data_IF_664281742389
#
_entry.id   IF_664281742389
#
_cell.length_a   1.000
_cell.length_b   1.000
_cell.length_c   1.000
_cell.angle_alpha   90.00
_cell.angle_beta   90.00
_cell.angle_gamma   90.00
#
_symmetry.space_group_name_H-M   'P 1'
#
loop_
_entity.id
_entity.type
_entity.pdbx_description
1 polymer ?
#
# COMPACT_ATOMS: atom_id res chain seq x y z
N UNK A 1 27.77 -4.99 -10.62
CA UNK A 1 28.60 -4.00 -9.95
C UNK A 1 28.31 -2.53 -9.53
N UNK A 2 27.28 -3.01 -8.53
CA UNK A 2 27.14 -2.10 -7.72
C UNK A 2 26.04 -2.36 -6.30
N UNK A 3 26.13 -2.98 -5.17
CA UNK A 3 25.59 -2.88 -3.93
C UNK A 3 24.53 -3.83 -4.11
N UNK A 4 24.50 -5.15 -3.87
CA UNK A 4 23.98 -6.68 -3.58
C UNK A 4 24.24 -6.33 -2.03
N UNK A 5 24.11 -4.90 -1.06
CA UNK A 5 24.34 -5.05 0.86
C UNK A 5 22.42 -5.39 0.13
N UNK A 6 22.31 -6.41 0.66
CA UNK A 6 20.49 -7.27 1.12
C UNK A 6 19.79 -6.72 1.56
N UNK A 7 19.18 -5.65 1.15
CA UNK A 7 18.18 -5.27 2.02
C UNK A 7 17.93 -5.34 3.74
N UNK A 8 17.91 -6.49 4.21
CA UNK A 8 17.93 -7.28 5.28
C UNK A 8 19.31 -7.01 6.19
N UNK A 9 20.26 -6.34 5.66
CA UNK A 9 21.06 -5.95 6.53
C UNK A 9 20.84 -4.68 7.14
N UNK A 10 20.20 -3.43 6.39
CA UNK A 10 19.95 -2.56 6.43
C UNK A 10 18.84 -2.43 7.57
N UNK A 11 18.06 -3.40 8.16
CA UNK A 11 17.02 -3.65 8.89
C UNK A 11 17.83 -3.77 9.88
N UNK A 12 18.84 -3.82 10.46
CA UNK A 12 19.78 -3.94 11.51
C UNK A 12 20.02 -2.91 12.64
N UNK A 13 18.39 -1.88 13.11
CA UNK A 13 18.77 -1.05 13.99
C UNK A 13 18.09 -1.55 15.10
N UNK A 14 18.12 -0.69 16.19
CA UNK A 14 17.83 -0.76 17.75
C UNK A 14 16.08 -1.09 17.86
N UNK A 15 15.53 -0.75 17.21
CA UNK A 15 13.93 -0.63 17.23
C UNK A 15 13.05 -1.89 17.89
N UNK A 16 11.90 -2.44 18.51
CA UNK A 16 11.38 -3.25 18.54
C UNK A 16 10.96 -4.11 17.11
N UNK A 17 10.65 -5.02 17.10
CA UNK A 17 10.45 -5.84 16.12
C UNK A 17 8.80 -6.32 15.95
N UNK A 18 8.14 -6.44 15.07
CA UNK A 18 6.72 -6.66 15.10
C UNK A 18 6.24 -7.85 16.38
N UNK A 19 5.21 -7.53 16.96
CA UNK A 19 4.59 -8.09 17.99
C UNK A 19 3.07 -8.80 17.63
N UNK A 20 2.28 -10.08 17.88
CA UNK A 20 1.38 -10.31 18.05
C UNK A 20 0.76 -10.48 19.90
N UNK A 21 0.06 -9.68 20.08
CA UNK A 21 -0.38 -9.71 21.40
C UNK A 21 -1.30 -10.50 21.73
N UNK A 22 -1.96 -11.08 23.08
CA UNK A 22 -2.38 -12.59 23.35
C UNK A 22 -3.79 -11.98 22.81
N UNK A 23 -4.47 -10.72 22.76
CA UNK A 23 -5.66 -10.21 22.17
C UNK A 23 -5.91 -10.57 21.05
N UNK A 24 -4.52 -10.68 20.19
CA UNK A 24 -4.86 -10.57 18.34
C UNK A 24 -4.50 -9.69 17.90
N UNK A 25 -3.63 -8.54 18.65
CA UNK A 25 -3.41 -7.17 17.35
C UNK A 25 -1.90 -7.63 17.06
N UNK A 26 -1.86 -7.16 16.21
CA UNK A 26 -0.81 -7.27 15.48
C UNK A 26 -0.16 -6.01 15.72
N UNK A 27 1.09 -5.81 16.14
CA UNK A 27 2.24 -4.45 16.46
C UNK A 27 3.12 -4.74 15.54
N UNK A 28 3.47 -3.74 14.32
CA UNK A 28 4.29 -3.33 13.07
C UNK A 28 5.81 -3.40 14.30
N UNK A 29 6.25 -3.02 14.73
CA UNK A 29 7.05 -2.69 15.40
C UNK A 29 7.84 -1.08 15.27
N UNK A 30 8.93 -0.34 15.55
CA UNK A 30 8.89 0.79 15.38
C UNK A 30 10.52 0.79 14.27
N UNK A 31 10.67 2.13 14.05
CA UNK A 31 12.23 2.41 13.53
C UNK A 31 12.03 1.59 11.86
N UNK A 32 12.98 1.28 11.01
CA UNK A 32 12.86 1.14 8.84
C UNK A 32 12.13 -0.71 9.53
N UNK A 33 12.31 -1.22 10.27
CA UNK A 33 11.69 -2.12 10.12
C UNK A 33 9.71 -2.29 10.43
N UNK A 34 9.75 -1.71 11.44
CA UNK A 34 8.08 -0.91 11.61
C UNK A 34 7.62 -0.30 10.36
N UNK A 35 8.50 0.54 9.82
CA UNK A 35 7.73 1.17 8.45
C UNK A 35 7.88 0.27 7.13
N UNK A 36 8.69 -0.53 7.33
CA UNK A 36 8.69 -1.77 6.38
C UNK A 36 7.75 -2.86 6.22
N UNK A 37 6.61 -3.08 7.48
CA UNK A 37 5.72 -4.14 7.70
C UNK A 37 4.85 -2.87 8.00
N UNK A 38 4.79 -1.46 7.96
CA UNK A 38 3.28 -0.67 7.99
C UNK A 38 3.62 -1.19 6.29
N UNK A 39 4.26 -0.54 5.35
CA UNK A 39 4.30 -0.58 3.78
C UNK A 39 3.29 -2.35 3.90
N UNK A 40 4.36 -2.97 4.26
CA UNK A 40 3.52 -4.57 4.31
C UNK A 40 2.66 -5.03 3.89
N UNK A 41 1.85 -4.48 5.15
CA UNK A 41 0.52 -4.24 5.44
C UNK A 41 -0.66 -3.91 4.52
N UNK A 42 -0.08 -2.66 3.79
CA UNK A 42 -1.11 -2.41 3.13
C UNK A 42 -0.86 -2.62 1.72
N UNK A 43 0.37 -3.38 0.91
CA UNK A 43 0.65 -3.96 -0.18
C UNK A 43 -0.23 -5.78 0.05
N UNK A 44 -0.46 -6.44 1.21
CA UNK A 44 -0.88 -7.34 1.56
C UNK A 44 -2.41 -6.89 1.26
N UNK A 45 -2.86 -6.02 1.56
CA UNK A 45 -4.59 -5.46 1.83
C UNK A 45 -4.87 -4.93 -0.37
N UNK A 46 -3.77 -4.50 -0.93
CA UNK A 46 -4.02 -4.27 -2.38
C UNK A 46 -3.61 -5.54 -3.28
N UNK A 47 -2.99 -6.14 -2.61
CA UNK A 47 -2.59 -7.31 -3.68
C UNK A 47 -3.56 -8.56 -3.44
N UNK A 48 -4.34 -8.35 -1.86
CA UNK A 48 -5.40 -9.47 -2.19
C UNK A 48 -6.61 -8.51 -2.60
N UNK A 49 -7.02 -7.18 -2.74
CA UNK A 49 -7.73 -6.47 -3.44
C UNK A 49 -7.84 -6.28 -4.58
N UNK A 50 -6.88 -6.50 -5.84
CA UNK A 50 -6.76 -6.94 -6.55
C UNK A 50 -6.91 -8.16 -7.66
N UNK A 51 -6.65 -8.96 -6.59
CA UNK A 51 -6.65 -10.36 -6.80
C UNK A 51 -8.28 -10.68 -6.74
N UNK A 52 -8.81 -10.07 -5.95
CA UNK A 52 -10.76 -10.44 -5.91
C UNK A 52 -11.00 -9.22 -7.30
N UNK A 53 -10.37 -8.49 -7.59
CA UNK A 53 -11.30 -7.71 -8.80
C UNK A 53 -10.61 -8.62 -9.95
N UNK A 54 -9.76 -9.49 -10.10
CA UNK A 54 -9.24 -9.97 -11.35
C UNK A 54 -10.20 -11.51 -11.27
N UNK A 55 -9.94 -12.00 -10.24
CA UNK A 55 -10.97 -13.37 -10.10
C UNK A 55 -12.85 -13.26 -10.46
N UNK A 56 -13.17 -12.34 -10.16
CA UNK A 56 -14.59 -11.43 -10.14
C UNK A 56 -14.90 -10.05 -11.18
N UNK A 57 -14.65 -10.18 -12.10
CA UNK A 57 -14.86 -9.34 -12.89
C UNK A 57 -16.23 -9.21 -12.61
N UNK A 58 -16.78 -7.23 -12.85
CA UNK A 58 -17.56 -6.93 -12.82
C UNK A 58 -17.95 -6.82 -14.15
N UNK A 59 -19.52 -6.66 -14.66
CA UNK A 59 -20.48 -6.75 -15.39
C UNK A 59 -19.96 -5.10 -16.24
N UNK A 60 -19.95 -5.78 -17.74
CA UNK A 60 -19.04 -4.46 -18.62
C UNK A 60 -17.66 -4.49 -18.43
N UNK A 61 -16.89 -5.36 -17.63
CA UNK A 61 -15.35 -4.88 -18.06
C UNK A 61 -14.54 -4.83 -19.49
N UNK A 62 -14.26 -4.07 -19.89
CA UNK A 62 -13.38 -3.89 -20.90
C UNK A 62 -12.32 -4.30 -21.17
N UNK A 63 -11.57 -4.65 -22.56
CA UNK A 63 -10.41 -5.30 -22.12
C UNK A 63 -9.22 -4.29 -21.65
N UNK A 64 -9.01 -3.22 -22.06
CA UNK A 64 -8.45 -2.26 -21.44
C UNK A 64 -9.01 -2.12 -19.83
N UNK A 65 -9.70 -2.04 -19.54
CA UNK A 65 -9.74 -2.19 -17.99
C UNK A 65 -9.63 -3.63 -17.20
N UNK A 66 -9.45 -4.84 -17.69
CA UNK A 66 -9.13 -6.45 -17.58
C UNK A 66 -7.41 -6.09 -17.87
N UNK A 67 -6.54 -5.94 -18.43
CA UNK A 67 -5.48 -5.63 -18.92
C UNK A 67 -4.85 -4.73 -17.74
N UNK A 68 -5.23 -3.55 -17.78
CA UNK A 68 -4.88 -2.48 -16.66
C UNK A 68 -4.73 -3.07 -15.69
N UNK A 69 -5.75 -3.63 -14.55
CA UNK A 69 -5.76 -3.79 -13.43
C UNK A 69 -5.48 -5.31 -13.12
N UNK A 70 -5.10 -6.17 -14.47
CA UNK A 70 -4.02 -7.30 -14.18
C UNK A 70 -2.76 -7.05 -13.46
N UNK A 71 -2.40 -5.73 -14.43
CA UNK A 71 -0.81 -5.09 -13.90
C UNK A 71 -0.99 -4.85 -12.95
N UNK A 72 -1.77 -4.03 -12.14
CA UNK A 72 -1.96 -3.53 -11.21
C UNK A 72 -1.71 -4.56 -9.62
N UNK A 73 -2.88 -5.94 -10.34
CA UNK A 73 -2.56 -7.16 -9.45
C UNK A 73 -0.91 -7.87 -9.29
N UNK A 74 -0.58 -7.77 -10.31
CA UNK A 74 1.17 -7.88 -10.34
C UNK A 74 1.77 -7.05 -9.94
N UNK A 75 1.76 -5.65 -9.94
CA UNK A 75 2.13 -4.59 -9.01
C UNK A 75 2.81 -4.89 -8.01
N UNK A 76 1.21 -4.73 -7.76
CA UNK A 76 1.12 -5.11 -5.90
C UNK A 76 1.48 -6.49 -5.16
N UNK A 77 1.06 -7.17 -6.13
CA UNK A 77 1.65 -8.73 -5.35
C UNK A 77 3.38 -8.61 -5.34
N UNK A 78 3.96 -7.62 -6.93
CA UNK A 78 5.83 -7.76 -6.70
C UNK A 78 6.11 -6.81 -5.52
N UNK A 79 5.44 -5.82 -5.11
CA UNK A 79 5.45 -4.80 -4.16
C UNK A 79 5.19 -5.59 -2.58
N UNK A 80 4.25 -6.74 -2.78
CA UNK A 80 4.21 -7.68 -1.12
C UNK A 80 5.19 -8.49 -1.13
N UNK A 81 5.62 -9.42 -2.35
CA UNK A 81 6.41 -9.97 -2.00
C UNK A 81 7.93 -9.45 -1.78
N UNK A 82 8.47 -8.27 -2.27
CA UNK A 82 9.48 -7.47 -2.44
C UNK A 82 9.35 -7.16 -0.70
N UNK A 83 8.58 -6.74 -0.02
CA UNK A 83 8.56 -6.78 1.24
C UNK A 83 9.10 -7.87 2.41
N UNK A 84 8.44 -8.69 1.78
CA UNK A 84 7.90 -10.14 2.25
C UNK A 84 9.26 -11.26 2.44
N UNK A 85 10.26 -10.90 1.26
CA UNK A 85 11.69 -11.43 1.34
C UNK A 85 12.79 -10.34 1.97
N UNK A 86 12.40 -8.93 1.96
CA UNK A 86 13.23 -7.94 2.59
C UNK A 86 13.25 -8.31 4.37
N UNK A 87 11.59 -8.44 4.96
CA UNK A 87 11.69 -8.60 6.10
C UNK A 87 11.88 -9.74 6.49
N UNK A 88 12.42 -10.94 5.89
CA UNK A 88 12.72 -12.35 6.10
C UNK A 88 11.78 -12.48 7.58
N UNK A 89 12.33 -13.39 8.67
CA UNK A 89 11.61 -13.43 10.02
C UNK A 89 11.22 -12.48 10.78
N UNK A 90 11.54 -10.82 10.45
CA UNK A 90 10.81 -9.86 11.52
C UNK A 90 9.54 -9.30 10.23
N UNK A 91 9.13 -9.64 9.47
CA UNK A 91 7.75 -9.58 8.74
C UNK A 91 6.42 -9.81 10.34
N UNK A 92 5.67 -9.28 10.16
CA UNK A 92 4.04 -9.59 10.46
C UNK A 92 3.42 -10.84 9.98
N UNK A 93 2.71 -11.25 10.11
CA UNK A 93 1.63 -12.56 9.44
C UNK A 93 1.09 -12.09 8.34
N UNK A 94 0.41 -12.96 7.68
CA UNK A 94 -0.60 -12.72 6.75
C UNK A 94 -1.60 -11.98 7.49
N UNK A 95 -2.44 -10.57 6.56
CA UNK A 95 -3.15 -10.36 6.99
C UNK A 95 -4.82 -10.61 6.79
N UNK A 96 -5.41 -10.77 7.43
CA UNK A 96 -6.92 -11.09 7.18
C UNK A 96 -7.40 -9.73 6.72
N UNK A 97 -7.99 -9.99 5.11
CA UNK A 97 -8.78 -8.96 4.16
C UNK A 97 -10.47 -8.44 5.11
N UNK A 98 -10.96 -7.64 5.18
CA UNK A 98 -12.66 -7.86 5.11
C UNK A 98 -12.89 -6.69 3.67
N UNK A 99 -13.61 -7.66 2.89
CA UNK A 99 -13.94 -6.73 0.98
C UNK A 99 -15.79 -6.81 1.53
N UNK A 100 -16.56 -7.21 2.58
CA UNK A 100 -17.92 -7.09 2.16
C UNK A 100 -18.81 -6.15 1.90
N UNK A 101 -17.96 -4.71 2.33
CA UNK A 101 -18.79 -3.64 1.69
C UNK A 101 -18.36 -3.38 0.21
N UNK A 102 -17.18 -3.96 -0.12
CA UNK A 102 -17.16 -3.96 -1.89
C UNK A 102 -18.33 -4.57 -2.71
N UNK A 103 -18.94 -3.95 -3.76
CA UNK A 103 -19.59 -4.79 -4.45
C UNK A 103 -18.83 -5.06 -5.79
N UNK A 104 -17.92 -6.26 -5.69
CA UNK A 104 -17.35 -6.63 -7.04
C UNK A 104 -18.17 -6.70 -8.37
N UNK A 105 -18.79 -6.80 -8.46
CA UNK A 105 -20.03 -6.84 -9.83
C UNK A 105 -20.65 -5.64 -9.77
N UNK A 106 -19.97 -4.60 -9.66
CA UNK A 106 -20.38 -3.06 -9.88
C UNK A 106 -18.63 -2.14 -10.05
N UNK A 107 -18.50 -1.78 -11.36
CA UNK A 107 -17.14 -0.73 -11.68
C UNK A 107 -17.10 0.12 -11.44
N UNK A 108 -18.37 0.81 -10.50
CA UNK A 108 -18.11 1.87 -9.87
C UNK A 108 -17.77 1.34 -8.20
N UNK A 109 -18.35 0.60 -7.78
CA UNK A 109 -17.78 0.54 -6.53
C UNK A 109 -16.39 -0.08 -6.79
N UNK A 110 -15.76 -0.93 -7.57
CA UNK A 110 -14.37 -1.53 -7.62
C UNK A 110 -13.73 -0.43 -8.04
N UNK A 111 -14.20 0.46 -8.97
CA UNK A 111 -12.60 1.83 -9.47
C UNK A 111 -12.55 3.02 -8.36
N UNK A 112 -13.78 2.96 -7.37
CA UNK A 112 -13.78 3.96 -6.57
C UNK A 112 -12.97 3.17 -5.03
N UNK A 113 -13.16 2.41 -4.65
CA UNK A 113 -12.18 1.48 -3.61
C UNK A 113 -10.74 1.47 -4.24
N UNK A 114 -10.78 1.09 -5.53
CA UNK A 114 -9.02 1.46 -6.18
C UNK A 114 -8.72 2.44 -5.95
N UNK A 115 -9.22 3.69 -6.39
CA UNK A 115 -8.76 5.18 -6.07
C UNK A 115 -8.34 5.48 -4.61
N UNK A 116 -9.53 4.76 -3.62
CA UNK A 116 -9.33 5.09 -2.16
C UNK A 116 -7.75 4.23 -1.58
N UNK A 117 -7.54 3.12 -2.30
CA UNK A 117 -6.37 2.11 -2.21
C UNK A 117 -4.84 2.74 -2.73
N UNK A 118 -5.46 3.42 -3.74
CA UNK A 118 -3.91 3.84 -4.56
C UNK A 118 -3.55 5.41 -4.56
N UNK A 119 -4.78 6.12 -3.76
CA UNK A 119 -4.72 7.42 -2.99
C UNK A 119 -3.81 7.55 -2.04
N UNK A 120 -4.32 6.68 -1.39
CA UNK A 120 -3.92 5.84 0.18
C UNK A 120 -2.41 5.65 -0.02
N UNK A 121 -1.95 4.59 -0.91
CA UNK A 121 -0.50 4.29 -0.74
C UNK A 121 0.34 5.09 -1.11
N UNK A 122 -0.35 6.16 -1.83
CA UNK A 122 0.81 7.24 -2.07
C UNK A 122 1.06 8.30 -0.88
N UNK A 123 0.04 8.18 -0.19
CA UNK A 123 0.15 8.99 0.64
C UNK A 123 0.34 8.31 1.98
N UNK A 124 0.74 6.89 2.41
CA UNK A 124 1.31 6.58 3.30
C UNK A 124 2.55 6.28 2.78
N UNK A 125 3.19 5.97 1.59
CA UNK A 125 4.99 6.25 1.25
C UNK A 125 5.44 7.28 1.93
N UNK A 126 4.61 8.74 1.14
CA UNK A 126 4.91 9.74 1.45
C UNK A 126 5.01 10.15 3.18
N UNK A 127 4.36 9.69 3.68
CA UNK A 127 4.04 10.39 5.12
C UNK A 127 5.02 9.44 5.98
N UNK A 128 5.04 7.85 5.95
CA UNK A 128 6.02 7.00 6.52
C UNK A 128 7.53 7.53 6.12
N UNK A 129 7.69 7.82 5.01
CA UNK A 129 9.14 8.24 4.48
C UNK A 129 9.96 9.15 5.39
N UNK A 130 9.16 9.86 6.06
CA UNK A 130 10.23 10.69 6.65
C UNK A 130 10.52 9.96 8.22
N UNK A 131 10.06 8.37 8.68
CA UNK A 131 10.21 7.82 9.77
C UNK A 131 11.43 6.85 8.93
N UNK A 132 11.93 7.18 8.13
CA UNK A 132 12.86 6.48 7.34
C UNK A 132 14.36 6.60 7.63
N UNK A 133 15.02 5.87 8.11
CA UNK A 133 16.55 6.42 8.42
C UNK A 133 17.86 5.50 7.82
N UNK A 134 17.51 4.89 6.70
CA UNK A 134 18.13 3.98 6.14
C UNK A 134 17.99 4.66 4.30
N UNK A 135 19.20 5.13 4.22
CA UNK A 135 19.07 5.39 2.40
C UNK A 135 18.53 4.45 1.90
N UNK A 136 19.03 3.26 1.55
CA UNK A 136 18.71 2.62 0.93
C UNK A 136 16.98 1.71 1.20
N UNK A 137 16.65 1.94 2.13
CA UNK A 137 15.22 1.75 2.19
C UNK A 137 14.37 3.15 1.83
N UNK A 138 14.90 3.94 2.02
CA UNK A 138 14.21 5.54 1.38
C UNK A 138 14.00 5.36 -0.12
N UNK A 139 15.42 5.18 -0.66
CA UNK A 139 15.53 4.77 -2.03
C UNK A 139 14.38 3.80 -2.37
N UNK A 140 14.49 2.51 -2.34
CA UNK A 140 13.15 1.56 -2.23
C UNK A 140 11.90 2.17 -2.59
N UNK A 141 11.26 2.92 -1.54
CA UNK A 141 10.51 3.73 -0.76
C UNK A 141 10.11 4.57 -1.88
N UNK A 142 10.95 5.64 -2.21
CA UNK A 142 11.04 5.98 -3.37
C UNK A 142 10.54 5.55 -4.93
N UNK A 143 10.71 4.48 -4.97
CA UNK A 143 11.03 3.79 -6.22
C UNK A 143 9.79 2.85 -6.25
N UNK A 144 8.81 2.41 -5.45
CA UNK A 144 7.42 2.10 -5.06
C UNK A 144 6.24 3.18 -5.35
N UNK A 145 6.91 4.32 -4.76
CA UNK A 145 5.52 5.72 -4.63
C UNK A 145 5.42 6.00 -6.01
N UNK A 146 6.57 6.25 -6.74
CA UNK A 146 6.27 5.96 -7.95
C UNK A 146 5.33 5.59 -8.80
N UNK A 147 5.26 4.25 -8.18
CA UNK A 147 4.48 2.99 -9.19
C UNK A 147 2.92 3.68 -8.71
N UNK A 148 2.72 3.90 -7.39
CA UNK A 148 1.96 3.69 -6.79
C UNK A 148 1.24 5.05 -7.45
N UNK A 149 1.83 6.25 -7.76
CA UNK A 149 1.29 7.52 -8.21
C UNK A 149 0.68 7.05 -9.61
N UNK A 150 1.50 6.16 -10.24
CA UNK A 150 0.94 5.93 -11.44
C UNK A 150 -0.41 4.81 -11.65
N UNK A 151 -0.60 4.42 -10.73
CA UNK A 151 -1.76 3.45 -9.97
C UNK A 151 -2.93 4.22 -9.61
N UNK A 152 -2.93 5.43 -9.15
CA UNK A 152 -3.86 6.05 -8.71
C UNK A 152 -3.92 7.28 -9.90
N UNK A 153 -3.22 7.91 -10.72
CA UNK A 153 -3.33 8.73 -11.99
C UNK A 153 -4.37 7.65 -12.85
N UNK A 154 -4.01 6.65 -12.57
CA UNK A 154 -4.48 5.40 -13.94
C UNK A 154 -6.15 4.97 -13.84
N UNK A 155 -6.15 4.80 -12.18
CA UNK A 155 -7.63 4.70 -11.59
C UNK A 155 -8.52 6.13 -11.94
N UNK A 156 -7.70 6.71 -11.10
CA UNK A 156 -8.39 8.01 -11.25
C UNK A 156 -9.17 8.12 -13.06
N UNK A 157 -8.06 8.47 -13.90
CA UNK A 157 -8.39 8.25 -15.40
C UNK A 157 -9.59 6.99 -15.80
N UNK A 158 -9.39 5.83 -14.67
CA UNK A 158 -10.42 4.71 -15.39
C UNK A 158 -12.01 5.49 -14.99
N UNK A 159 -12.14 6.26 -14.32
CA UNK A 159 -12.96 6.42 -13.28
C UNK A 159 -13.49 7.96 -13.97
N UNK A 160 -13.34 8.77 -14.38
CA UNK A 160 -13.55 10.05 -15.27
C UNK A 160 -12.49 10.39 -16.20
N UNK A 161 -12.52 9.56 -17.48
CA UNK A 161 -11.62 9.79 -18.80
C UNK A 161 -11.97 11.21 -19.23
N UNK A 162 -10.65 11.70 -19.23
CA UNK A 162 -10.19 12.77 -19.74
C UNK A 162 -10.37 14.38 -19.22
N UNK A 163 -10.78 14.21 -17.74
CA UNK A 163 -11.16 14.69 -17.05
C UNK A 163 -9.87 15.29 -16.10
N UNK A 164 -9.68 16.28 -15.00
CA UNK A 164 -8.53 17.01 -13.97
C UNK A 164 -8.36 16.15 -13.31
N UNK A 165 -8.83 15.07 -12.92
CA UNK A 165 -8.68 13.72 -11.84
C UNK A 165 -7.53 12.98 -11.70
N UNK A 166 -6.94 13.40 -12.85
CA UNK A 166 -5.39 12.03 -13.31
C UNK A 166 -4.62 12.83 -12.25
N UNK A 167 -4.89 14.43 -12.12
CA UNK A 167 -3.89 14.74 -11.33
C UNK A 167 -4.32 16.00 -10.18
N UNK A 168 -5.71 15.20 -9.98
CA UNK A 168 -6.79 16.18 -9.18
C UNK A 168 -5.70 16.80 -8.13
N UNK A 169 -6.32 18.10 -8.14
CA UNK A 169 -6.07 19.22 -6.89
C UNK A 169 -6.44 18.57 -5.11
N UNK A 170 -7.16 17.83 -5.32
CA UNK A 170 -7.60 17.12 -4.27
C UNK A 170 -7.26 16.17 -3.57
N UNK A 171 -5.71 15.82 -3.90
CA UNK A 171 -4.24 15.26 -3.84
C UNK A 171 -3.05 15.64 -3.58
N UNK A 172 -2.97 17.20 -4.36
CA UNK A 172 -1.76 17.88 -4.23
C UNK A 172 -2.23 19.58 -3.52
N UNK A 173 -1.01 19.79 -2.34
CA UNK A 173 -0.93 20.94 -1.75
C UNK A 173 -0.62 22.16 -2.99
N UNK A 174 -0.93 23.20 -2.17
CA UNK A 174 -0.55 24.29 -2.79
C UNK A 174 1.22 24.12 -3.09
N UNK A 175 1.85 23.35 -3.21
CA UNK A 175 3.75 23.31 -3.24
C UNK A 175 3.69 22.17 -4.37
N UNK A 176 2.74 21.90 -4.66
CA UNK A 176 2.54 20.71 -6.12
C UNK A 176 2.99 19.36 -5.58
N UNK A 177 2.96 19.16 -4.15
CA UNK A 177 3.39 18.06 -3.37
C UNK A 177 2.11 17.20 -2.98
N UNK A 178 2.27 15.50 -3.50
CA UNK A 178 1.15 15.19 -2.86
C UNK A 178 0.78 14.94 -1.54
N UNK A 179 -0.55 14.02 -1.35
CA UNK A 179 -0.43 13.62 0.50
C UNK A 179 -0.07 13.00 1.04
N UNK A 180 0.62 13.23 2.51
CA UNK A 180 1.56 12.65 3.42
C UNK A 180 0.64 12.55 4.42
N UNK A 181 0.17 11.47 4.81
CA UNK A 181 -0.22 10.60 5.88
C UNK A 181 0.12 10.34 7.03
N UNK A 182 -0.03 10.48 8.42
CA UNK A 182 0.93 9.65 9.60
C UNK A 182 0.28 8.13 9.34
N UNK A 183 1.03 7.03 10.10
CA UNK A 183 0.77 5.84 9.38
C UNK A 183 -0.63 5.32 10.51
N UNK A 184 -0.80 6.29 11.71
CA UNK A 184 -2.16 6.21 12.50
C UNK A 184 -3.21 6.61 11.72
N UNK A 185 -3.36 7.75 10.64
CA UNK A 185 -4.41 7.73 9.99
C UNK A 185 -4.43 7.04 8.70
N UNK A 186 -3.40 6.56 8.29
CA UNK A 186 -3.50 5.09 7.05
C UNK A 186 -3.79 4.23 7.46
N UNK A 187 -3.99 3.41 8.48
CA UNK A 187 -4.17 2.64 9.25
C UNK A 187 -5.61 2.47 9.79
N UNK A 188 -6.10 3.90 10.12
CA UNK A 188 -7.52 3.97 10.51
C UNK A 188 -8.33 3.93 9.21
N UNK A 189 -7.71 4.50 8.07
CA UNK A 189 -8.47 4.97 6.72
C UNK A 189 -8.39 2.96 5.86
N UNK A 190 -7.35 2.51 6.49
CA UNK A 190 -7.48 1.13 5.77
C UNK A 190 -8.58 0.27 6.33
N UNK A 191 -8.11 0.28 7.69
CA UNK A 191 -9.25 -0.30 8.94
C UNK A 191 -10.37 -0.78 8.45
N UNK A 192 -11.27 -0.84 7.50
CA UNK A 192 -12.60 -1.11 7.19
C UNK A 192 -12.48 -1.95 6.37
N UNK A 193 -10.91 -2.32 6.07
CA UNK A 193 -10.94 -3.54 4.99
C UNK A 193 -9.83 -4.29 5.30
N UNK A 194 -9.66 -4.36 6.95
CA UNK A 194 -8.55 -5.48 7.27
C UNK A 194 -9.13 -6.05 8.38
N UNK A 195 -9.63 -7.16 8.77
CA UNK A 195 -10.39 -8.31 9.78
C UNK A 195 -8.98 -8.45 10.36
N UNK A 196 -8.24 -8.06 10.56
CA UNK A 196 -6.39 -8.49 11.36
C UNK A 196 -6.44 -7.07 11.89
N UNK A 197 -6.49 -7.36 13.42
CA UNK A 197 -6.03 -5.95 13.68
C UNK A 197 -4.50 -5.63 14.25
N UNK A 198 -4.46 -4.65 13.52
CA UNK A 198 -2.81 -3.80 13.04
C UNK A 198 -2.59 -2.72 14.40
N UNK A 199 -1.89 -2.14 14.73
CA UNK A 199 -1.29 -1.50 15.23
C UNK A 199 -0.07 -0.80 14.98
N UNK A 200 -0.15 0.41 15.16
CA UNK A 200 1.45 1.34 14.77
C UNK A 200 2.08 2.27 15.63
N UNK A 201 1.49 1.54 17.10
CA UNK A 201 2.49 2.78 18.02
C UNK A 201 3.55 2.79 18.22
N UNK A 202 4.76 2.64 17.66
CA UNK A 202 6.22 2.91 17.53
C UNK A 202 5.93 3.76 16.16
N UNK A 203 5.54 3.44 15.14
CA UNK A 203 5.63 4.84 14.34
C UNK A 203 5.10 5.98 14.35
N UNK A 204 5.82 6.84 14.00
CA UNK A 204 5.22 8.75 14.01
C UNK A 204 3.53 8.65 13.81
#
# INVERSE_FOLDING_TARGET
MLHDLTLTQAMAQTASGPTVSADGVVDLGGGDTGVLNYAYALEQLEAAYYTQVVDNPYSGMTRTERDILADLRDHEIAHRETFRVALGENRIPDLQVDFSAVDFSSRQSVLTTARTFEDLGVAAYNGGGAAIQSPDILVLAGKIVSVEARHAATIRTLLNPGSADFAGDDVVNLLGLDQALPPSEVLAAAAPFIATRVSANQLP
#
